data_IF_015986494300
#
_entry.id   IF_015986494300
#
_cell.length_a   1.000
_cell.length_b   1.000
_cell.length_c   1.000
_cell.angle_alpha   90.00
_cell.angle_beta   90.00
_cell.angle_gamma   90.00
#
_symmetry.space_group_name_H-M   'P 1'
#
loop_
_entity.id
_entity.type
_entity.pdbx_description
1 polymer ?
#
# COMPACT_ATOMS: atom_id res chain seq x y z
N UNK A 1 36.98 -12.98 -5.92
CA UNK A 1 36.46 -11.75 -6.26
C UNK A 1 36.63 -11.47 -7.43
N UNK A 2 35.00 -11.38 -8.33
CA UNK A 2 35.14 -11.93 -10.06
C UNK A 2 35.24 -10.69 -10.60
N UNK A 3 36.63 -9.94 -10.64
CA UNK A 3 36.43 -8.56 -12.04
C UNK A 3 35.53 -9.01 -12.72
N UNK A 4 34.11 -8.52 -12.78
CA UNK A 4 33.80 -8.49 -14.00
C UNK A 4 33.92 -7.26 -15.15
N UNK A 5 35.58 -7.76 -15.38
CA UNK A 5 35.86 -6.41 -16.86
C UNK A 5 34.89 -6.15 -17.88
N UNK A 6 34.05 -5.67 -17.81
CA UNK A 6 33.85 -5.45 -19.51
C UNK A 6 34.57 -5.16 -20.63
N UNK A 7 34.54 -5.21 -21.03
CA UNK A 7 35.31 -4.89 -22.13
C UNK A 7 34.67 -4.58 -23.75
N UNK A 8 35.63 -3.21 -24.21
CA UNK A 8 34.69 -2.36 -25.32
C UNK A 8 33.99 -3.23 -26.41
N UNK A 9 34.63 -4.42 -26.89
CA UNK A 9 34.37 -5.35 -27.71
C UNK A 9 32.91 -6.57 -27.42
N UNK A 10 32.82 -6.67 -26.47
CA UNK A 10 31.95 -7.30 -25.77
C UNK A 10 31.05 -6.51 -25.04
N UNK A 11 30.47 -4.91 -24.94
CA UNK A 11 29.85 -3.94 -24.55
C UNK A 11 28.64 -4.26 -25.06
N UNK A 12 28.32 -4.72 -26.73
CA UNK A 12 27.24 -4.77 -27.57
C UNK A 12 26.63 -5.63 -26.52
N UNK A 13 26.65 -6.64 -26.39
CA UNK A 13 26.45 -8.28 -25.94
C UNK A 13 25.80 -7.64 -24.52
N UNK A 14 26.94 -7.18 -23.58
CA UNK A 14 26.30 -6.77 -22.33
C UNK A 14 25.26 -5.76 -22.28
N UNK A 15 24.69 -5.04 -23.49
CA UNK A 15 24.30 -3.77 -23.53
C UNK A 15 22.57 -4.84 -23.54
N UNK A 16 22.73 -5.52 -24.49
CA UNK A 16 21.81 -6.59 -25.20
C UNK A 16 21.15 -7.39 -23.88
N UNK A 17 21.75 -7.95 -22.93
CA UNK A 17 21.30 -8.24 -21.97
C UNK A 17 21.04 -7.52 -21.04
N UNK A 18 21.47 -6.27 -20.67
CA UNK A 18 20.52 -5.51 -19.98
C UNK A 18 19.51 -4.86 -20.67
N UNK A 19 19.42 -4.88 -21.95
CA UNK A 19 18.13 -4.57 -22.63
C UNK A 19 17.10 -5.97 -22.27
N UNK A 20 17.32 -7.03 -22.02
CA UNK A 20 16.33 -7.97 -22.25
C UNK A 20 15.69 -7.95 -20.79
N UNK A 21 16.77 -8.33 -19.80
CA UNK A 21 16.40 -8.04 -18.30
C UNK A 21 15.78 -6.68 -18.06
N UNK A 22 15.77 -5.50 -18.51
CA UNK A 22 14.93 -4.15 -18.38
C UNK A 22 13.52 -5.09 -18.88
N UNK A 23 13.26 -5.43 -20.16
CA UNK A 23 12.21 -6.15 -20.80
C UNK A 23 11.57 -7.07 -19.80
N UNK A 24 12.11 -7.74 -19.51
CA UNK A 24 11.59 -9.09 -18.40
C UNK A 24 10.92 -8.08 -17.05
N UNK A 25 11.68 -7.36 -16.64
CA UNK A 25 11.62 -6.62 -15.53
C UNK A 25 10.36 -5.70 -15.80
N UNK A 26 9.86 -5.18 -16.73
CA UNK A 26 8.86 -4.24 -17.38
C UNK A 26 7.42 -4.94 -17.58
N UNK A 27 8.05 -5.75 -18.56
CA UNK A 27 6.77 -7.64 -18.23
C UNK A 27 6.36 -8.11 -17.07
N UNK A 28 7.39 -8.35 -15.89
CA UNK A 28 6.50 -9.07 -14.74
C UNK A 28 5.69 -7.58 -13.58
N UNK A 29 6.43 -6.09 -14.20
CA UNK A 29 5.62 -5.45 -13.66
C UNK A 29 4.14 -4.94 -14.01
N UNK A 30 4.20 -5.14 -15.32
CA UNK A 30 3.11 -5.00 -16.32
C UNK A 30 1.74 -5.68 -16.11
N UNK A 31 2.57 -7.33 -16.30
CA UNK A 31 1.64 -8.55 -15.96
C UNK A 31 1.43 -9.18 -14.37
N UNK A 32 2.33 -8.34 -13.72
CA UNK A 32 1.52 -8.82 -12.23
C UNK A 32 0.75 -7.42 -12.45
N UNK A 33 -0.60 -8.43 -12.13
CA UNK A 33 -2.23 -7.95 -12.16
C UNK A 33 -1.83 -6.59 -11.19
N UNK A 34 -1.59 -5.45 -11.45
CA UNK A 34 -2.21 -4.61 -11.03
C UNK A 34 -3.52 -4.83 -10.55
N UNK A 35 -4.09 -5.38 -9.19
CA UNK A 35 -4.81 -6.51 -9.29
C UNK A 35 -5.91 -5.32 -8.66
N UNK A 36 -6.88 -4.51 -9.85
CA UNK A 36 -8.22 -4.41 -9.89
C UNK A 36 -8.56 -5.90 -8.85
N UNK A 37 -8.19 -6.22 -8.16
CA UNK A 37 -8.96 -6.92 -6.86
C UNK A 37 -9.84 -6.47 -6.77
N UNK A 38 -11.25 -6.80 -7.45
CA UNK A 38 -12.98 -6.23 -7.58
C UNK A 38 -12.70 -5.71 -6.46
N UNK A 39 -13.17 -4.12 -6.21
CA UNK A 39 -12.96 -3.41 -4.81
C UNK A 39 -13.75 -4.08 -4.09
N UNK A 40 -12.97 -4.78 -2.97
CA UNK A 40 -14.28 -5.94 -2.00
C UNK A 40 -14.98 -4.41 -0.99
N UNK A 41 -15.98 -4.47 -0.88
CA UNK A 41 -17.00 -3.68 0.05
C UNK A 41 -17.10 -4.67 0.91
N UNK A 42 -16.52 -4.05 2.29
CA UNK A 42 -17.06 -4.04 3.61
C UNK A 42 -18.15 -3.96 4.42
N UNK A 43 -19.13 -4.29 4.67
CA UNK A 43 -19.87 -3.96 6.03
C UNK A 43 -18.85 -3.58 7.60
N UNK A 44 -19.77 -3.31 8.54
CA UNK A 44 -19.03 -2.81 9.56
C UNK A 44 -18.78 -4.26 10.30
N UNK A 45 -19.33 -5.50 10.17
CA UNK A 45 -18.41 -6.38 10.60
C UNK A 45 -17.38 -6.76 9.94
N UNK A 46 -17.38 -6.95 8.33
CA UNK A 46 -16.27 -7.40 7.77
C UNK A 46 -15.24 -5.92 8.16
N UNK A 47 -15.66 -5.19 7.93
CA UNK A 47 -14.11 -4.13 8.76
C UNK A 47 -13.81 -4.58 9.74
N UNK A 48 -15.14 -4.85 11.13
CA UNK A 48 -13.60 -5.47 11.90
C UNK A 48 -12.85 -6.20 12.03
N UNK A 49 -13.55 -7.43 11.46
CA UNK A 49 -12.77 -8.38 10.92
C UNK A 49 -11.05 -8.34 9.79
N UNK A 50 -11.63 -7.33 9.22
CA UNK A 50 -10.33 -6.99 8.03
C UNK A 50 -9.76 -5.99 9.30
N UNK A 51 -9.45 -5.32 9.95
CA UNK A 51 -8.85 -4.42 10.59
C UNK A 51 -8.04 -5.39 11.21
N UNK A 52 -6.17 -5.15 11.43
CA UNK A 52 -5.10 -5.85 12.14
C UNK A 52 -6.08 -5.83 13.98
N UNK A 53 -6.62 -4.95 14.37
CA UNK A 53 -6.69 -4.45 15.82
C UNK A 53 -7.81 -4.61 16.38
N UNK A 54 -9.34 -5.31 15.80
CA UNK A 54 -9.89 -5.81 15.61
C UNK A 54 -11.17 -4.99 16.94
N UNK A 55 -11.02 -3.84 16.12
CA UNK A 55 -11.59 -2.41 16.92
C UNK A 55 -13.54 -2.95 17.47
N UNK A 56 -14.43 -2.69 18.44
CA UNK A 56 -14.92 -2.54 18.68
C UNK A 56 -16.38 -1.95 17.74
N UNK A 57 -17.25 -2.48 17.29
CA UNK A 57 -18.79 -1.49 16.71
C UNK A 57 -18.57 -0.31 16.80
N UNK A 58 -18.65 0.00 18.57
CA UNK A 58 -18.85 1.22 18.80
C UNK A 58 -17.99 2.42 18.27
N UNK A 59 -16.30 1.75 18.57
CA UNK A 59 -15.37 2.69 17.49
C UNK A 59 -15.19 2.82 16.64
N UNK A 60 -16.01 1.99 15.65
CA UNK A 60 -15.71 1.97 14.22
C UNK A 60 -17.06 3.13 13.83
N UNK A 61 -18.23 3.15 14.59
CA UNK A 61 -19.32 3.93 14.67
C UNK A 61 -18.65 5.28 14.92
N UNK A 62 -17.85 5.44 16.04
CA UNK A 62 -17.07 6.50 16.43
C UNK A 62 -16.54 7.13 15.31
N UNK A 63 -15.78 6.36 14.55
CA UNK A 63 -14.83 6.71 13.31
C UNK A 63 -15.88 7.23 12.27
N UNK A 64 -16.68 6.80 12.12
CA UNK A 64 -17.37 6.88 10.90
C UNK A 64 -18.36 8.49 10.68
N UNK A 65 -19.13 8.28 12.10
CA UNK A 65 -19.61 9.56 12.71
C UNK A 65 -18.44 11.09 12.46
N UNK A 66 -17.49 10.54 12.83
CA UNK A 66 -16.38 11.62 12.92
C UNK A 66 -15.80 11.95 11.54
N UNK A 67 -15.79 10.77 10.44
CA UNK A 67 -15.51 11.25 9.46
C UNK A 67 -14.15 9.99 9.44
N UNK A 68 -13.61 9.84 10.63
CA UNK A 68 -11.71 9.74 10.14
C UNK A 68 -11.83 8.40 9.74
N UNK A 69 -12.20 7.65 9.21
CA UNK A 69 -12.36 6.60 8.34
C UNK A 69 -12.90 7.21 7.24
N UNK A 70 -12.95 6.38 5.94
CA UNK A 70 -13.51 6.70 4.63
C UNK A 70 -14.25 5.34 4.18
N UNK A 71 -15.51 6.14 4.23
CA UNK A 71 -16.92 5.42 3.46
C UNK A 71 -17.76 5.69 2.68
N UNK A 72 -18.75 4.97 2.43
CA UNK A 72 -19.48 5.45 1.66
C UNK A 72 -20.75 5.16 2.08
N UNK A 73 -22.21 6.12 1.73
CA UNK A 73 -23.14 6.15 2.18
C UNK A 73 -24.08 5.29 0.74
N UNK A 74 -25.00 4.08 1.11
CA UNK A 74 -25.55 3.76 0.62
C UNK A 74 -27.13 3.36 0.84
N UNK A 75 -27.92 4.28 0.75
CA UNK A 75 -29.01 4.44 1.80
C UNK A 75 -29.11 4.79 2.82
N UNK A 76 -29.49 3.78 3.48
CA UNK A 76 -29.21 3.67 5.12
C UNK A 76 -28.60 2.53 5.89
N UNK A 77 -27.73 2.05 4.48
CA UNK A 77 -26.24 1.44 5.10
C UNK A 77 -24.52 2.00 4.46
N UNK A 78 -23.76 1.69 5.61
CA UNK A 78 -22.59 2.00 5.13
C UNK A 78 -21.91 0.91 5.06
N UNK A 79 -20.87 1.31 4.04
CA UNK A 79 -20.25 0.64 3.54
C UNK A 79 -18.48 1.11 3.20
N UNK A 80 -17.67 -0.02 3.27
CA UNK A 80 -16.30 0.17 3.57
C UNK A 80 -15.59 0.00 2.34
N UNK A 81 -15.06 0.78 1.20
CA UNK A 81 -14.12 0.02 0.26
C UNK A 81 -12.92 -0.23 0.33
N UNK A 82 -12.00 -1.49 0.45
CA UNK A 82 -11.00 -2.11 0.98
C UNK A 82 -9.80 -1.45 0.42
N UNK A 83 -9.55 -0.53 -0.87
CA UNK A 83 -8.73 0.39 -1.62
C UNK A 83 -8.62 1.71 -0.72
N UNK A 84 -9.72 1.90 -0.04
CA UNK A 84 -9.84 3.46 0.82
C UNK A 84 -8.90 3.31 2.12
N UNK A 85 -9.27 1.73 2.73
CA UNK A 85 -8.94 1.81 4.03
C UNK A 85 -7.75 0.95 4.01
N UNK A 86 -7.08 0.78 2.88
CA UNK A 86 -5.90 -0.13 2.88
C UNK A 86 -5.17 1.64 2.59
N UNK A 87 -5.26 2.51 1.89
CA UNK A 87 -4.78 3.70 1.75
C UNK A 87 -4.54 4.61 3.42
N UNK A 88 -5.90 4.42 3.80
CA UNK A 88 -6.40 5.21 5.09
C UNK A 88 -5.31 4.59 6.39
N UNK A 89 -4.91 2.78 6.20
CA UNK A 89 -4.19 2.48 7.03
C UNK A 89 -2.90 2.51 6.75
N UNK A 90 -2.36 2.80 5.98
CA UNK A 90 -1.07 3.50 5.02
C UNK A 90 -0.52 4.86 5.57
N UNK A 91 -1.67 6.02 5.61
CA UNK A 91 -1.64 7.20 6.11
C UNK A 91 -1.15 7.36 7.73
N UNK A 92 -2.10 6.57 7.88
CA UNK A 92 -2.09 6.79 10.00
C UNK A 92 -0.29 6.08 10.30
N UNK A 93 -0.24 4.66 9.76
CA UNK A 93 1.00 4.47 9.87
C UNK A 93 2.17 5.52 9.55
N UNK A 94 2.09 6.41 8.73
CA UNK A 94 2.80 7.75 8.15
C UNK A 94 2.45 8.81 9.73
N UNK A 95 1.87 8.71 9.84
CA UNK A 95 1.69 10.24 10.94
C UNK A 95 2.00 8.85 12.56
N UNK A 96 2.03 7.95 12.48
CA UNK A 96 2.49 7.67 13.67
C UNK A 96 4.32 7.70 13.31
N UNK A 97 4.75 7.17 12.26
CA UNK A 97 6.00 7.26 12.15
C UNK A 97 6.97 9.19 12.68
N UNK A 98 6.31 10.00 11.57
CA UNK A 98 6.32 11.30 11.68
C UNK A 98 6.10 11.86 13.05
N UNK A 99 5.33 11.00 13.90
CA UNK A 99 4.88 11.45 15.02
C UNK A 99 6.19 11.41 16.26
N UNK A 100 6.67 9.99 16.35
CA UNK A 100 8.11 9.34 16.87
C UNK A 100 9.51 10.16 16.14
N UNK A 101 9.52 10.64 14.95
CA UNK A 101 10.71 11.43 14.09
C UNK A 101 10.98 13.13 15.27
N UNK A 102 9.36 13.55 15.23
CA UNK A 102 9.61 14.97 15.49
C UNK A 102 9.62 15.27 17.63
N UNK A 103 9.26 14.12 17.82
CA UNK A 103 9.85 13.99 19.36
C UNK A 103 11.17 13.64 20.10
N UNK A 104 11.69 13.00 19.35
CA UNK A 104 13.31 12.21 19.00
C UNK A 104 13.97 13.81 18.64
N UNK A 105 13.34 14.79 18.50
CA UNK A 105 13.99 16.26 17.92
C UNK A 105 13.90 17.29 18.96
N UNK A 106 13.14 17.29 19.88
CA UNK A 106 12.91 18.40 20.79
C UNK A 106 12.95 17.97 22.10
N UNK A 107 14.15 16.99 22.31
CA UNK A 107 14.88 16.24 23.50
C UNK A 107 16.37 17.00 23.88
N UNK A 108 16.74 18.23 23.47
CA UNK A 108 17.79 18.76 23.42
C UNK A 108 17.52 19.75 23.78
#
# INVERSE_FOLDING_TARGET
MTSNKISFENMPSALQELRQEIRALREMISSSPNSKTQDEYFDIQGLINYLPSHPSRSTVYGWTCNRTIPFIKQGKRVVFKRSDIDEWLNENKKRSFNRTMIKNNLDY
#
